data_IF_066644574828
#
_entry.id   IF_066644574828
#
_cell.length_a   1.000
_cell.length_b   1.000
_cell.length_c   1.000
_cell.angle_alpha   90.00
_cell.angle_beta   90.00
_cell.angle_gamma   90.00
#
_symmetry.space_group_name_H-M   'P 1'
#
loop_
_entity.id
_entity.type
_entity.pdbx_description
1 polymer ?
#
# COMPACT_ATOMS: atom_id res chain seq x y z
N UNK A 1 22.98 -56.99 21.89
CA UNK A 1 21.76 -56.66 21.66
C UNK A 1 21.41 -55.13 22.41
N UNK A 2 22.22 -55.16 23.36
CA UNK A 2 21.99 -53.39 23.81
C UNK A 2 22.84 -52.18 23.39
N UNK A 3 23.64 -52.46 22.41
CA UNK A 3 24.14 -51.12 22.16
C UNK A 3 24.00 -50.81 20.56
N UNK A 4 23.05 -51.55 19.85
CA UNK A 4 22.18 -51.13 18.67
C UNK A 4 20.66 -49.96 19.14
N UNK A 5 20.28 -50.15 20.65
CA UNK A 5 19.18 -49.50 20.64
C UNK A 5 19.38 -48.42 20.76
N UNK A 6 20.35 -48.45 21.57
CA UNK A 6 21.21 -47.15 22.03
C UNK A 6 21.72 -45.62 21.03
N UNK A 7 22.12 -46.43 19.99
CA UNK A 7 22.16 -45.51 18.67
C UNK A 7 21.84 -45.20 17.96
N UNK A 8 20.33 -46.17 17.93
CA UNK A 8 18.85 -45.41 17.19
C UNK A 8 18.52 -44.49 17.61
N UNK A 9 18.55 -44.02 19.37
CA UNK A 9 18.00 -43.31 20.03
C UNK A 9 18.58 -42.02 19.56
N UNK A 10 20.32 -41.92 19.95
CA UNK A 10 20.80 -40.93 19.50
C UNK A 10 20.60 -40.33 18.11
N UNK A 11 20.58 -40.92 17.10
CA UNK A 11 19.94 -40.39 15.72
C UNK A 11 18.35 -39.93 15.83
N UNK A 12 17.21 -39.98 16.02
CA UNK A 12 16.15 -39.98 16.56
C UNK A 12 15.91 -38.86 17.07
N UNK A 13 17.16 -38.24 18.07
CA UNK A 13 17.14 -37.02 18.96
C UNK A 13 17.63 -35.87 17.66
N UNK A 14 18.54 -36.59 17.37
CA UNK A 14 19.34 -35.58 16.13
C UNK A 14 18.53 -35.01 15.15
N UNK A 15 17.44 -36.26 14.77
CA UNK A 15 16.20 -35.42 13.64
C UNK A 15 15.71 -34.05 14.14
N UNK A 16 15.26 -34.34 15.19
CA UNK A 16 14.29 -33.74 16.07
C UNK A 16 14.63 -32.00 15.90
N UNK A 17 15.83 -31.69 15.84
CA UNK A 17 16.71 -30.61 16.04
C UNK A 17 16.95 -30.05 14.53
N UNK A 18 16.58 -30.44 13.55
CA UNK A 18 16.89 -29.66 12.20
C UNK A 18 15.68 -29.55 11.69
N UNK A 19 14.09 -29.41 12.37
CA UNK A 19 13.28 -28.72 11.98
C UNK A 19 12.49 -27.58 12.93
N UNK A 20 13.43 -26.48 12.48
CA UNK A 20 13.10 -25.26 12.74
C UNK A 20 12.08 -24.64 11.65
N UNK A 21 10.91 -24.04 12.00
CA UNK A 21 9.54 -24.07 11.95
C UNK A 21 9.84 -23.20 10.46
N UNK A 22 10.45 -23.85 9.25
CA UNK A 22 9.84 -22.68 8.00
C UNK A 22 8.34 -22.40 7.85
N UNK A 23 7.53 -23.33 8.52
CA UNK A 23 5.85 -22.71 8.56
C UNK A 23 5.24 -21.99 9.70
N UNK A 24 6.08 -20.97 9.25
CA UNK A 24 4.25 -19.64 9.04
C UNK A 24 3.43 -20.62 8.21
N UNK A 25 1.98 -20.89 8.62
CA UNK A 25 1.16 -21.58 7.52
C UNK A 25 0.95 -20.67 6.22
N UNK A 26 1.73 -21.03 5.45
CA UNK A 26 0.99 -20.11 4.39
C UNK A 26 -0.22 -19.55 4.20
N UNK A 27 -1.34 -19.98 4.44
CA UNK A 27 -2.13 -20.12 5.34
C UNK A 27 -2.74 -18.80 5.86
N UNK A 28 -1.72 -18.59 7.19
CA UNK A 28 -1.81 -17.59 8.01
C UNK A 28 -1.37 -16.13 7.20
N UNK A 29 -0.21 -16.27 6.42
CA UNK A 29 0.05 -15.02 5.30
C UNK A 29 -0.84 -14.78 4.35
N UNK A 30 -1.86 -15.84 3.98
CA UNK A 30 -2.74 -15.67 3.10
C UNK A 30 -3.83 -14.80 3.71
N UNK A 31 -4.10 -14.96 4.55
CA UNK A 31 -5.04 -14.17 5.46
C UNK A 31 -4.76 -12.86 6.16
N UNK A 32 -3.30 -12.95 6.72
CA UNK A 32 -2.88 -11.68 6.66
C UNK A 32 -3.63 -10.72 5.56
N UNK A 33 -2.86 -11.19 4.46
CA UNK A 33 -2.62 -10.14 3.25
C UNK A 33 -4.09 -9.99 2.56
N UNK A 34 -4.93 -10.59 2.69
CA UNK A 34 -6.63 -10.75 2.51
C UNK A 34 -7.30 -9.78 3.58
N UNK A 35 -6.63 -9.95 4.59
CA UNK A 35 -7.28 -9.00 5.77
C UNK A 35 -6.89 -7.47 5.35
N UNK A 36 -5.73 -7.29 5.11
CA UNK A 36 -5.02 -5.97 4.86
C UNK A 36 -5.75 -5.30 3.42
N UNK A 37 -5.86 -6.14 2.44
CA UNK A 37 -6.51 -5.66 1.22
C UNK A 37 -7.82 -5.19 1.85
N UNK A 38 -9.06 -5.73 2.70
CA UNK A 38 -10.35 -5.57 2.82
C UNK A 38 -10.36 -4.56 3.67
N UNK A 39 -9.50 -4.28 4.76
CA UNK A 39 -8.68 -2.77 5.11
C UNK A 39 -8.75 -1.91 4.41
N UNK A 40 -8.17 -2.03 3.74
CA UNK A 40 -7.55 -0.74 3.05
C UNK A 40 -8.95 -0.16 1.77
N UNK A 41 -9.15 -1.42 1.73
CA UNK A 41 -10.90 -1.33 0.66
C UNK A 41 -11.57 -0.82 1.55
N UNK A 42 -11.47 -0.76 2.99
CA UNK A 42 -12.86 -0.65 3.61
C UNK A 42 -12.82 0.32 4.18
N UNK A 43 -11.30 1.13 4.46
CA UNK A 43 -11.02 2.55 4.97
C UNK A 43 -11.77 3.34 3.84
N UNK A 44 -10.89 3.29 2.71
CA UNK A 44 -11.54 4.07 1.06
C UNK A 44 -12.99 4.27 1.17
N UNK A 45 -13.20 3.47 1.46
CA UNK A 45 -15.19 3.30 1.31
C UNK A 45 -15.90 3.88 2.42
N UNK A 46 -15.40 4.23 3.64
CA UNK A 46 -15.95 4.92 4.31
C UNK A 46 -15.47 6.55 3.75
N UNK A 47 -14.65 6.64 3.41
CA UNK A 47 -14.15 8.12 3.06
C UNK A 47 -15.23 8.89 1.78
N UNK A 48 -15.56 7.11 1.31
CA UNK A 48 -17.11 8.34 0.06
C UNK A 48 -18.31 8.37 0.84
N UNK A 49 -18.40 7.62 1.55
CA UNK A 49 -19.72 7.83 2.48
C UNK A 49 -20.15 9.22 2.98
N UNK A 50 -19.10 9.42 4.17
CA UNK A 50 -19.45 10.41 5.05
C UNK A 50 -18.97 11.83 3.97
N UNK A 51 -19.25 11.77 3.29
CA UNK A 51 -18.80 13.30 2.27
C UNK A 51 -20.79 13.31 1.04
N UNK A 52 -21.69 12.54 1.43
CA UNK A 52 -22.49 12.71 1.19
C UNK A 52 -23.43 13.46 2.20
N UNK A 53 -23.25 13.12 3.29
CA UNK A 53 -23.81 13.39 4.46
C UNK A 53 -23.71 14.84 4.91
N UNK A 54 -22.65 15.39 4.31
CA UNK A 54 -22.55 17.26 4.62
C UNK A 54 -23.31 18.19 4.04
N UNK A 55 -23.97 17.44 2.96
CA UNK A 55 -24.61 18.19 1.81
C UNK A 55 -26.52 18.21 2.14
N UNK A 56 -27.22 19.18 2.88
CA UNK A 56 -28.42 19.45 3.12
C UNK A 56 -29.65 18.14 3.50
N UNK A 57 -29.90 18.68 4.16
CA UNK A 57 -31.34 17.71 4.38
C UNK A 57 -32.41 18.47 3.62
N UNK A 58 -33.05 17.40 3.07
CA UNK A 58 -34.35 17.11 2.43
C UNK A 58 -34.53 15.97 2.24
N UNK A 59 -35.38 15.81 2.59
CA UNK A 59 -37.10 14.46 2.67
C UNK A 59 -37.22 13.85 1.90
N UNK A 60 -37.51 12.70 1.31
CA UNK A 60 -37.29 11.57 0.99
C UNK A 60 -38.72 11.93 -0.30
N UNK A 61 -38.70 11.88 -1.53
CA UNK A 61 -39.26 11.84 -2.40
C UNK A 61 -39.21 10.42 -3.20
N UNK A 62 -39.98 9.39 -3.27
CA UNK A 62 -39.87 8.02 -3.97
C UNK A 62 -39.98 8.65 -5.60
N UNK A 63 -37.89 8.22 -5.73
CA UNK A 63 -38.06 8.51 -7.35
C UNK A 63 -36.85 7.36 -7.30
N UNK A 64 -37.12 6.47 -8.10
CA UNK A 64 -36.78 5.48 -8.97
C UNK A 64 -35.26 6.04 -8.43
N UNK A 65 -34.38 4.31 -8.11
CA UNK A 65 -33.52 3.60 -8.04
C UNK A 65 -32.59 4.07 -9.47
N UNK A 66 -32.62 4.72 -10.19
CA UNK A 66 -31.44 4.99 -11.17
C UNK A 66 -30.15 5.02 -10.46
N UNK A 67 -29.47 3.81 -11.24
CA UNK A 67 -27.91 3.81 -10.72
C UNK A 67 -27.48 5.43 -11.15
N UNK A 68 -26.44 6.28 -10.50
CA UNK A 68 -26.08 7.32 -11.18
C UNK A 68 -25.00 6.90 -12.42
N UNK A 69 -25.51 7.16 -13.56
CA UNK A 69 -24.38 6.11 -14.81
C UNK A 69 -22.78 6.86 -14.10
N UNK A 70 -22.27 5.85 -14.11
CA UNK A 70 -20.81 5.72 -13.47
C UNK A 70 -19.81 6.39 -14.84
N UNK A 71 -19.94 7.96 -14.79
CA UNK A 71 -18.99 8.44 -16.13
C UNK A 71 -18.04 7.23 -16.26
N UNK A 72 -17.14 7.27 -17.10
CA UNK A 72 -15.91 6.61 -17.78
C UNK A 72 -14.78 6.57 -16.59
N UNK A 73 -14.38 6.11 -16.15
CA UNK A 73 -13.18 6.83 -15.22
C UNK A 73 -12.18 7.65 -16.60
N UNK A 74 -11.61 7.07 -17.05
CA UNK A 74 -11.13 7.85 -18.29
C UNK A 74 -11.56 9.09 -18.03
N UNK A 75 -12.63 9.75 -18.65
CA UNK A 75 -13.17 10.95 -18.35
C UNK A 75 -13.19 11.77 -16.60
N UNK A 76 -13.49 11.17 -15.80
CA UNK A 76 -13.57 11.00 -14.37
C UNK A 76 -12.68 11.59 -13.85
N UNK A 77 -11.60 10.77 -13.83
CA UNK A 77 -10.10 11.58 -13.40
C UNK A 77 -9.40 11.90 -13.53
N UNK A 78 -9.46 12.58 -14.98
CA UNK A 78 -8.48 14.01 -15.37
C UNK A 78 -9.89 15.45 -14.77
N UNK A 79 -11.11 15.10 -14.63
CA UNK A 79 -12.17 16.03 -14.30
C UNK A 79 -11.80 16.43 -12.52
N UNK A 80 -11.06 15.42 -11.92
CA UNK A 80 -11.40 14.91 -10.75
C UNK A 80 -10.19 16.35 -10.38
N UNK A 81 -9.32 15.54 -11.40
CA UNK A 81 -7.55 16.88 -10.97
C UNK A 81 -7.72 18.14 -11.37
N UNK A 82 -8.33 18.20 -12.47
CA UNK A 82 -8.60 19.96 -12.82
C UNK A 82 -9.57 20.43 -11.56
N UNK A 83 -10.28 19.58 -11.43
CA UNK A 83 -11.03 19.81 -10.00
C UNK A 83 -10.28 20.45 -8.71
N UNK A 84 -8.98 20.08 -8.60
CA UNK A 84 -8.03 19.52 -7.36
C UNK A 84 -9.00 18.78 -6.59
N UNK A 85 -9.65 17.65 -6.86
CA UNK A 85 -10.25 16.68 -5.96
C UNK A 85 -9.34 15.50 -5.89
N UNK A 86 -7.79 15.86 -5.46
CA UNK A 86 -6.76 14.82 -5.35
C UNK A 86 -7.17 13.61 -4.54
N UNK A 87 -7.57 13.52 -3.55
CA UNK A 87 -8.47 12.36 -2.52
C UNK A 87 -9.87 11.49 -3.70
N UNK A 88 -10.68 12.18 -4.44
CA UNK A 88 -11.60 11.70 -4.66
C UNK A 88 -10.72 10.84 -6.10
N UNK A 89 -9.47 11.53 -6.82
CA UNK A 89 -8.89 10.32 -7.99
C UNK A 89 -8.50 9.58 -7.87
N UNK A 90 -7.62 10.00 -6.37
CA UNK A 90 -6.88 8.72 -6.04
C UNK A 90 -7.68 7.39 -5.67
N UNK A 91 -8.56 7.88 -4.89
CA UNK A 91 -9.47 6.74 -4.51
C UNK A 91 -10.18 6.27 -5.20
N UNK A 92 -10.78 6.34 -6.35
CA UNK A 92 -11.07 5.90 -8.11
C UNK A 92 -9.42 5.23 -8.98
N UNK A 93 -8.57 5.75 -8.70
CA UNK A 93 -7.33 5.10 -9.46
C UNK A 93 -7.38 3.34 -8.06
N UNK A 94 -7.21 3.58 -7.50
CA UNK A 94 -6.99 2.61 -6.33
C UNK A 94 -7.54 1.91 -6.83
N UNK A 95 -8.95 2.09 -6.54
CA UNK A 95 -10.34 1.14 -7.02
C UNK A 95 -10.06 -0.01 -7.68
N UNK A 96 -9.59 1.28 -9.01
CA UNK A 96 -9.45 0.30 -10.76
C UNK A 96 -8.81 -1.14 -10.15
N UNK A 97 -7.62 -0.95 -9.50
CA UNK A 97 -6.31 -1.85 -8.78
C UNK A 97 -5.63 -2.29 -10.18
N UNK A 98 -5.70 -0.97 -11.12
CA UNK A 98 -4.18 -1.00 -12.24
C UNK A 98 -3.01 -0.24 -12.03
N UNK A 99 -1.92 -0.33 -11.57
CA UNK A 99 -0.90 0.35 -11.70
C UNK A 99 -0.69 1.42 -12.48
N UNK A 100 -0.82 1.24 -13.82
CA UNK A 100 -1.20 1.62 -15.30
C UNK A 100 -1.42 3.05 -14.98
N UNK A 101 -2.96 2.98 -14.16
CA UNK A 101 -3.61 4.38 -14.07
C UNK A 101 -3.05 5.05 -12.78
N UNK A 102 -2.65 4.25 -11.72
CA UNK A 102 -2.27 4.89 -10.30
C UNK A 102 -0.83 5.77 -10.90
N UNK A 103 0.03 5.26 -11.61
CA UNK A 103 1.11 6.19 -12.45
C UNK A 103 1.18 6.93 -13.02
N UNK A 104 0.12 7.33 -13.92
CA UNK A 104 -0.64 8.34 -15.07
C UNK A 104 -0.91 8.96 -14.45
N UNK A 105 -1.86 9.27 -13.01
CA UNK A 105 -2.54 9.77 -12.11
C UNK A 105 -1.07 10.74 -11.07
N UNK A 106 -0.22 10.07 -10.97
CA UNK A 106 0.80 10.16 -9.72
C UNK A 106 1.81 11.24 -10.95
N UNK A 107 1.67 11.20 -12.12
CA UNK A 107 2.65 12.23 -13.66
C UNK A 107 1.66 13.34 -13.68
N UNK A 108 0.56 13.53 -13.77
CA UNK A 108 -0.81 14.48 -13.96
C UNK A 108 -1.06 15.14 -13.06
N UNK A 109 0.00 14.83 -11.29
CA UNK A 109 -0.19 15.67 -9.78
C UNK A 109 0.68 16.31 -9.55
N UNK A 110 0.24 17.29 -9.32
CA UNK A 110 1.62 18.08 -8.70
C UNK A 110 1.52 17.87 -6.88
N UNK A 111 2.88 16.71 -7.12
CA UNK A 111 3.14 16.09 -5.74
C UNK A 111 3.11 17.23 -4.39
N UNK A 112 3.91 18.21 -5.13
CA UNK A 112 4.27 19.49 -3.90
C UNK A 112 3.11 20.42 -3.46
N UNK A 113 1.96 20.45 -4.26
CA UNK A 113 0.85 20.84 -3.84
C UNK A 113 0.06 19.91 -3.26
N UNK A 114 0.34 18.96 -3.21
CA UNK A 114 -0.50 17.97 -2.23
C UNK A 114 0.18 17.90 -1.01
N UNK A 115 1.58 17.60 -1.10
CA UNK A 115 1.99 17.04 0.52
C UNK A 115 2.51 18.76 1.08
N UNK A 116 2.74 19.69 0.37
CA UNK A 116 2.42 21.09 1.30
C UNK A 116 1.25 21.83 1.98
N UNK A 117 0.14 20.89 1.61
CA UNK A 117 -1.17 21.75 2.23
C UNK A 117 -1.51 21.14 3.83
N UNK A 118 -1.96 22.15 4.65
CA UNK A 118 -2.22 21.67 6.04
C UNK A 118 -3.26 22.10 6.21
N UNK A 119 -4.04 20.94 6.92
CA UNK A 119 -4.13 19.90 7.21
C UNK A 119 -3.59 18.80 5.72
N UNK A 120 -3.04 17.83 5.61
CA UNK A 120 -3.01 17.14 4.90
C UNK A 120 -4.50 16.59 3.61
N UNK A 121 -4.19 17.42 2.58
CA UNK A 121 -5.64 16.48 2.05
C UNK A 121 -5.95 15.67 1.04
N UNK A 122 -5.08 14.41 1.65
CA UNK A 122 -4.72 12.80 1.37
C UNK A 122 -5.35 12.27 2.70
N UNK A 123 -6.12 11.34 3.16
CA UNK A 123 -6.27 10.87 4.01
C UNK A 123 -4.57 9.55 4.55
N UNK A 124 -4.67 8.80 5.68
CA UNK A 124 -3.42 7.69 5.65
C UNK A 124 -3.90 6.76 4.94
N UNK A 125 -5.19 5.92 4.89
CA UNK A 125 -5.51 4.99 3.99
C UNK A 125 -5.17 5.11 2.96
N UNK A 126 -4.85 5.72 1.99
CA UNK A 126 -4.72 6.42 0.79
C UNK A 126 -3.26 6.31 0.75
N UNK A 127 -2.92 7.11 1.75
CA UNK A 127 -1.53 6.89 1.42
C UNK A 127 -0.14 5.65 1.86
N UNK A 128 -1.19 4.55 2.39
CA UNK A 128 -0.87 3.58 2.54
C UNK A 128 -1.25 2.91 1.32
N UNK A 129 -2.15 3.09 0.36
CA UNK A 129 -2.40 2.04 -0.45
C UNK A 129 -1.77 2.40 -1.50
N UNK A 130 -1.42 3.83 -1.62
CA UNK A 130 -0.16 4.18 -2.05
C UNK A 130 1.11 4.00 -2.35
N UNK A 131 1.48 3.46 -1.14
CA UNK A 131 3.04 2.80 -1.15
C UNK A 131 2.96 1.35 -1.51
N UNK A 132 1.72 0.73 -0.76
CA UNK A 132 1.73 -0.39 -1.29
C UNK A 132 1.47 -0.86 -3.09
N UNK A 133 1.07 0.51 -3.74
CA UNK A 133 0.74 -0.17 -5.41
C UNK A 133 1.92 0.56 -5.85
N UNK A 134 2.69 1.62 -5.41
CA UNK A 134 3.75 2.26 -6.14
C UNK A 134 4.76 1.24 -5.80
N UNK A 135 5.26 0.74 -5.00
CA UNK A 135 6.19 0.15 -4.37
C UNK A 135 6.14 -1.89 -4.78
N UNK A 136 4.99 -2.26 -5.55
CA UNK A 136 4.46 -3.42 -5.89
C UNK A 136 5.78 -3.60 -7.42
N UNK A 137 6.22 -2.66 -8.03
CA UNK A 137 6.18 -2.89 -9.31
C UNK A 137 7.79 -1.34 -9.48
N UNK A 138 8.66 -1.79 -8.80
CA UNK A 138 9.53 -0.08 -9.47
C UNK A 138 10.48 -0.04 -10.46
N UNK A 139 10.29 -1.39 -11.14
CA UNK A 139 11.29 -1.28 -12.27
C UNK A 139 10.89 -0.33 -13.60
N UNK A 140 9.75 -0.09 -13.36
CA UNK A 140 8.77 0.97 -14.42
C UNK A 140 8.79 2.23 -13.87
N UNK A 141 9.24 3.39 -14.81
CA UNK A 141 8.46 4.76 -13.84
C UNK A 141 9.08 4.73 -12.73
N UNK A 142 10.31 4.50 -12.28
CA UNK A 142 11.53 4.21 -10.97
C UNK A 142 11.61 5.93 -10.33
N UNK A 143 11.89 6.56 -10.92
CA UNK A 143 12.23 8.26 -10.23
C UNK A 143 10.80 8.52 -9.85
N UNK A 144 10.04 8.53 -10.69
CA UNK A 144 8.70 9.17 -10.78
C UNK A 144 7.90 8.12 -8.99
N UNK A 145 8.11 7.15 -8.96
CA UNK A 145 7.61 6.03 -8.33
C UNK A 145 8.39 6.27 -6.88
N UNK A 146 9.76 6.79 -6.91
CA UNK A 146 10.78 6.66 -5.86
C UNK A 146 10.54 8.22 -5.30
N UNK A 147 10.45 8.98 -5.72
CA UNK A 147 9.65 10.87 -5.54
C UNK A 147 8.56 10.76 -4.24
N UNK A 148 7.32 10.00 -5.71
CA UNK A 148 6.05 9.59 -4.71
C UNK A 148 6.11 9.38 -3.45
N UNK A 149 6.97 7.83 -3.62
CA UNK A 149 7.24 6.96 -1.98
C UNK A 149 7.72 8.28 -0.96
N UNK A 150 8.35 8.86 -1.39
CA UNK A 150 9.44 9.52 -0.64
C UNK A 150 8.41 10.11 0.28
N UNK A 151 7.66 11.47 -0.56
CA UNK A 151 6.68 11.88 -0.32
C UNK A 151 5.61 11.22 0.71
N UNK A 152 4.97 10.67 0.31
CA UNK A 152 3.99 9.15 1.00
C UNK A 152 4.99 9.09 2.44
N UNK A 153 6.16 8.53 2.36
CA UNK A 153 6.82 7.56 3.60
C UNK A 153 7.10 9.47 4.71
N UNK A 154 7.16 10.06 4.15
CA UNK A 154 7.38 11.59 4.85
C UNK A 154 6.15 12.08 5.65
N UNK A 155 5.27 11.22 5.17
CA UNK A 155 3.34 11.95 5.42
C UNK A 155 2.68 11.17 6.21
N UNK A 156 3.49 9.98 6.22
CA UNK A 156 2.43 8.33 7.12
C UNK A 156 2.83 8.50 8.48
N UNK A 157 1.52 8.51 8.97
CA UNK A 157 1.76 8.05 10.74
C UNK A 157 1.83 6.53 10.72
N UNK A 158 3.41 7.02 11.58
CA UNK A 158 3.30 4.26 12.45
C UNK A 158 2.94 4.95 13.50
N UNK A 159 1.98 5.45 13.58
CA UNK A 159 1.14 5.16 15.11
C UNK A 159 -0.46 5.49 14.67
N UNK A 160 -0.85 4.95 13.53
CA UNK A 160 -1.86 4.92 13.10
C UNK A 160 -2.57 4.05 13.55
N UNK A 161 -3.71 4.46 14.71
CA UNK A 161 -4.12 2.98 15.48
C UNK A 161 -5.39 1.78 14.91
N UNK A 162 -5.76 2.71 13.72
CA UNK A 162 -6.75 1.59 13.08
C UNK A 162 -6.13 0.81 12.61
N UNK A 163 -4.58 0.88 11.60
CA UNK A 163 -3.67 0.05 10.40
C UNK A 163 -2.89 -0.62 11.32
N UNK A 164 -2.57 -0.85 12.87
CA UNK A 164 -2.20 -1.58 13.54
C UNK A 164 -0.98 -1.84 12.81
N UNK A 165 0.24 -2.32 14.05
CA UNK A 165 1.79 -2.83 13.86
C UNK A 165 1.46 -4.39 12.55
N UNK A 166 1.23 -4.88 12.26
CA UNK A 166 1.50 -6.31 11.91
C UNK A 166 0.91 -5.72 10.18
N UNK A 167 -0.24 -5.23 10.13
CA UNK A 167 -0.59 -4.97 9.05
C UNK A 167 0.38 -3.69 7.96
N UNK A 168 1.01 -2.67 8.52
CA UNK A 168 2.27 -1.75 8.22
C UNK A 168 3.45 -2.81 8.00
N UNK A 169 3.72 -3.72 9.05
CA UNK A 169 4.88 -4.70 8.52
C UNK A 169 4.81 -5.37 7.07
N UNK A 170 3.22 -5.80 6.85
CA UNK A 170 2.89 -6.34 5.54
C UNK A 170 3.22 -5.66 4.25
N UNK A 171 3.08 -4.20 4.26
CA UNK A 171 3.21 -3.26 3.47
C UNK A 171 4.66 -2.85 3.39
N UNK A 172 5.32 -2.49 4.31
CA UNK A 172 6.42 -2.13 4.26
C UNK A 172 7.82 -3.12 3.80
N UNK A 173 7.59 -4.25 4.82
CA UNK A 173 8.22 -5.37 4.34
C UNK A 173 8.76 -5.49 2.87
N UNK A 174 7.46 -5.93 1.96
CA UNK A 174 7.50 -6.16 0.53
C UNK A 174 8.01 -5.18 -0.07
N UNK A 175 8.06 -3.02 0.10
CA UNK A 175 8.79 -2.23 -0.05
C UNK A 175 10.38 -2.25 0.10
N UNK A 176 10.54 -2.46 1.24
CA UNK A 176 11.90 -2.93 1.62
C UNK A 176 12.94 -4.28 0.81
N UNK A 177 12.03 -4.77 0.31
CA UNK A 177 12.83 -6.21 -0.48
C UNK A 177 13.06 -5.25 -1.89
N UNK A 178 11.99 -5.41 -2.18
CA UNK A 178 11.24 -4.50 -3.80
C UNK A 178 13.03 -3.28 -4.04
N UNK A 179 12.96 -2.61 -3.00
CA UNK A 179 14.05 -1.26 -2.79
C UNK A 179 15.09 -2.28 -2.55
N UNK A 180 16.03 -3.19 -2.36
CA UNK A 180 16.93 -3.60 -2.63
C UNK A 180 16.98 -4.39 -3.58
N UNK A 181 16.28 -5.10 -4.04
CA UNK A 181 16.88 -5.89 -5.27
C UNK A 181 17.06 -4.34 -6.30
N UNK A 182 15.91 -3.41 -6.34
CA UNK A 182 16.15 -2.69 -7.28
C UNK A 182 17.33 -2.37 -7.45
N UNK A 183 17.89 -1.28 -6.08
CA UNK A 183 19.50 -0.73 -5.65
C UNK A 183 20.57 -2.13 -6.29
N UNK A 184 20.41 -3.35 -6.67
CA UNK A 184 21.24 -4.36 -6.83
C UNK A 184 21.25 -4.03 -8.32
N UNK A 185 20.31 -4.02 -9.23
CA UNK A 185 20.32 -4.00 -10.67
C UNK A 185 20.74 -2.26 -11.58
N UNK A 186 20.32 -1.46 -10.55
CA UNK A 186 20.73 -0.22 -11.06
C UNK A 186 22.03 0.41 -10.72
N UNK A 187 22.47 1.19 -12.04
CA UNK A 187 24.25 1.72 -11.74
C UNK A 187 23.77 2.55 -10.32
N UNK A 188 25.63 3.33 -10.43
CA UNK A 188 25.61 4.12 -9.53
C UNK A 188 25.28 5.64 -9.74
N UNK A 189 24.54 6.26 -8.75
CA UNK A 189 23.82 7.21 -9.30
C UNK A 189 22.44 7.92 -8.66
N UNK A 190 22.18 8.92 -8.97
CA UNK A 190 20.90 9.84 -7.95
C UNK A 190 20.01 8.86 -7.51
N UNK A 191 19.81 8.34 -8.57
CA UNK A 191 18.57 7.02 -8.61
C UNK A 191 18.75 6.10 -7.26
N UNK A 192 20.06 5.44 -7.17
CA UNK A 192 20.73 4.55 -6.42
C UNK A 192 20.64 4.79 -4.99
N UNK A 193 21.01 6.42 -4.79
CA UNK A 193 21.02 6.76 -3.67
C UNK A 193 19.63 7.35 -3.03
N UNK A 194 18.45 7.77 -3.96
CA UNK A 194 17.52 7.62 -3.49
C UNK A 194 16.77 6.54 -2.89
N UNK A 195 16.78 5.46 -4.18
CA UNK A 195 16.41 4.19 -3.18
C UNK A 195 17.14 3.90 -2.14
N UNK A 196 18.33 3.81 -1.83
CA UNK A 196 18.81 3.87 -0.40
C UNK A 196 18.74 4.75 0.70
N UNK A 197 18.15 6.26 0.65
CA UNK A 197 17.61 6.79 1.59
C UNK A 197 15.84 6.48 1.64
N UNK A 198 15.20 5.73 0.85
CA UNK A 198 13.67 5.37 1.12
C UNK A 198 14.19 3.68 2.25
N UNK A 199 15.44 3.38 2.07
CA UNK A 199 15.58 1.89 2.46
C UNK A 199 15.90 2.43 3.92
N UNK A 200 16.52 3.47 4.25
CA UNK A 200 17.26 4.16 5.53
C UNK A 200 16.01 4.76 6.45
N UNK A 201 15.01 5.22 5.65
CA UNK A 201 13.76 6.18 6.34
C UNK A 201 12.73 4.64 6.77
N UNK A 202 12.71 3.72 5.76
CA UNK A 202 11.76 2.29 6.14
C UNK A 202 12.36 1.64 7.53
N UNK A 203 13.77 1.75 7.71
CA UNK A 203 14.31 1.10 8.79
C UNK A 203 14.14 2.20 10.31
N UNK A 204 14.31 3.68 9.79
CA UNK A 204 13.95 4.23 11.02
C UNK A 204 12.57 4.59 11.43
N UNK A 205 11.43 4.21 10.61
CA UNK A 205 10.03 4.34 10.87
C UNK A 205 9.70 2.88 12.07
#
# INVERSE_FOLDING_TARGET
HQTLQEGMQHHASTLATITHPLTYPLTSALNDATSLVTWLERQRGQLTMDRQVSGSIVEPTLAKIEEPAALDPSVELPRLVEAEKYEEAFNMALTMSHLSTVVWLCNQVDRAKIFSTTPLGISQALLWSLTQQLGCELEKDTTLKLEWLQSVMMALDMEDPLLGPENMRLILQPLYTNLNSLVSIIPNGPLKNMSRLLIHLLNSL
#
